data_IF_530821521037
#
_entry.id   IF_530821521037
#
_cell.length_a   1.000
_cell.length_b   1.000
_cell.length_c   1.000
_cell.angle_alpha   90.00
_cell.angle_beta   90.00
_cell.angle_gamma   90.00
#
_symmetry.space_group_name_H-M   'P 1'
#
loop_
_entity.id
_entity.type
_entity.pdbx_description
1 polymer ?
#
# COMPACT_ATOMS: atom_id res chain seq x y z
N UNK A 1 15.85 27.47 8.13
CA UNK A 1 15.17 26.90 6.44
C UNK A 1 15.57 26.00 6.16
N UNK A 2 15.44 24.39 6.17
CA UNK A 2 15.84 23.10 5.90
C UNK A 2 15.26 23.20 4.07
N UNK A 3 16.09 23.47 3.48
CA UNK A 3 15.68 23.28 2.21
C UNK A 3 15.68 21.73 1.57
N UNK A 4 14.91 21.26 1.25
CA UNK A 4 14.56 19.58 0.52
C UNK A 4 14.52 20.02 -0.44
N UNK A 5 15.99 19.29 -1.10
CA UNK A 5 15.80 19.05 -2.64
C UNK A 5 15.67 17.81 -3.02
N UNK A 6 14.53 17.54 -3.94
CA UNK A 6 14.40 16.44 -4.67
C UNK A 6 15.54 16.17 -5.28
N UNK A 7 16.09 15.51 -5.58
CA UNK A 7 16.93 14.99 -6.66
C UNK A 7 16.44 13.31 -7.15
N UNK A 8 16.89 13.51 -8.31
CA UNK A 8 16.36 12.12 -9.34
C UNK A 8 17.13 11.49 -9.46
N UNK A 9 17.45 10.03 -9.09
CA UNK A 9 17.44 8.97 -9.34
C UNK A 9 19.09 8.69 -8.04
N UNK A 10 18.99 7.17 -7.65
CA UNK A 10 19.92 6.77 -6.66
C UNK A 10 19.54 6.96 -5.33
N UNK A 11 18.50 7.29 -4.36
CA UNK A 11 17.93 7.12 -3.23
C UNK A 11 16.81 6.70 -2.87
N UNK A 12 16.75 5.91 -2.19
CA UNK A 12 15.80 5.36 -2.21
C UNK A 12 14.28 6.07 -1.85
N UNK A 13 14.20 6.86 -1.53
CA UNK A 13 12.92 8.14 -1.01
C UNK A 13 12.76 9.26 -1.69
N UNK A 14 13.81 9.51 -2.99
CA UNK A 14 13.33 10.54 -3.71
C UNK A 14 13.40 11.88 -3.19
N UNK A 15 13.93 11.97 -1.68
CA UNK A 15 14.20 13.07 -1.29
C UNK A 15 15.68 13.22 -0.32
N UNK A 16 16.61 14.46 -0.97
CA UNK A 16 17.93 14.68 -0.30
C UNK A 16 17.64 15.93 0.77
N UNK A 17 18.39 15.10 1.63
CA UNK A 17 18.52 15.95 3.21
C UNK A 17 19.59 17.06 3.01
N UNK A 18 19.71 18.43 3.59
CA UNK A 18 20.88 18.90 3.52
C UNK A 18 20.73 20.17 5.16
N UNK A 19 21.68 19.71 6.02
CA UNK A 19 22.65 18.34 5.89
C UNK A 19 22.39 17.06 5.90
N UNK A 20 22.97 16.30 4.97
CA UNK A 20 23.10 15.02 5.36
C UNK A 20 22.53 14.19 6.23
N UNK A 21 21.75 13.50 6.14
CA UNK A 21 21.21 12.10 7.39
C UNK A 21 22.28 11.57 8.05
N UNK A 22 22.46 11.61 9.59
CA UNK A 22 23.26 10.60 10.19
C UNK A 22 23.48 9.47 9.53
N UNK A 23 24.75 8.53 9.55
CA UNK A 23 25.13 7.47 9.11
C UNK A 23 23.61 6.64 9.08
N UNK A 24 23.58 5.99 10.41
CA UNK A 24 22.75 4.66 11.03
C UNK A 24 21.26 5.16 10.48
N UNK A 25 20.47 7.06 10.60
CA UNK A 25 19.46 6.71 9.98
C UNK A 25 19.47 6.75 8.63
N UNK A 26 20.26 7.24 7.37
CA UNK A 26 20.49 6.82 6.48
C UNK A 26 20.43 5.43 6.16
N UNK A 27 21.33 4.22 6.49
CA UNK A 27 21.20 3.12 6.27
C UNK A 27 19.83 2.70 6.97
N UNK A 28 19.01 3.01 7.65
CA UNK A 28 17.76 2.86 7.56
C UNK A 28 16.91 3.10 6.67
N UNK A 29 17.34 4.29 6.30
CA UNK A 29 15.83 4.47 4.91
C UNK A 29 16.46 3.55 3.95
N UNK A 30 17.90 3.29 3.73
CA UNK A 30 18.15 2.17 2.35
C UNK A 30 17.78 0.71 2.77
N UNK A 31 17.51 0.21 3.75
CA UNK A 31 16.98 -1.22 4.22
C UNK A 31 15.79 -1.34 4.57
N UNK A 32 14.78 -0.26 4.21
CA UNK A 32 13.42 -0.13 4.52
C UNK A 32 12.89 -0.72 3.33
N UNK A 33 12.29 -1.85 2.17
CA UNK A 33 11.63 -1.97 1.21
C UNK A 33 10.22 -1.80 1.61
N UNK A 34 9.01 -0.48 0.17
CA UNK A 34 8.09 -0.73 0.77
C UNK A 34 7.58 -2.10 0.12
N UNK A 35 6.13 -2.06 0.24
CA UNK A 35 5.54 -3.30 -0.11
C UNK A 35 4.80 -3.11 -1.49
N UNK A 36 4.35 -4.30 -1.94
CA UNK A 36 4.29 -4.86 -3.70
C UNK A 36 2.75 -4.77 -3.04
N UNK A 37 2.12 -3.89 -3.67
CA UNK A 37 0.44 -4.33 -3.54
C UNK A 37 -0.61 -3.12 -5.02
N UNK A 38 -1.12 -4.16 -5.51
CA UNK A 38 -1.81 -3.47 -6.25
C UNK A 38 -3.27 -3.43 -6.22
N UNK A 39 -4.15 -2.39 -5.76
CA UNK A 39 -5.65 -2.49 -5.26
C UNK A 39 -6.21 -2.90 -6.87
N UNK A 40 -7.58 -3.52 -7.09
CA UNK A 40 -8.34 -3.49 -8.33
C UNK A 40 -9.72 -3.98 -7.67
N UNK A 41 -10.64 -2.58 -8.47
CA UNK A 41 -11.83 -2.85 -8.16
C UNK A 41 -12.64 -3.07 -9.54
N UNK A 42 -14.36 -4.56 -9.49
CA UNK A 42 -14.39 -4.57 -10.74
C UNK A 42 -16.10 -3.69 -10.49
N UNK A 43 -16.35 -3.01 -11.23
CA UNK A 43 -17.92 -2.25 -10.95
C UNK A 43 -19.08 -2.93 -11.82
N UNK A 44 -20.49 -3.69 -10.70
CA UNK A 44 -21.16 -3.90 -11.50
C UNK A 44 -22.43 -3.50 -11.23
N UNK A 45 -23.83 -3.86 -11.84
CA UNK A 45 -24.87 -2.98 -12.15
C UNK A 45 -25.13 -3.12 -10.43
N UNK A 46 -24.99 -4.45 -9.91
CA UNK A 46 -25.31 -4.74 -8.58
C UNK A 46 -24.84 -6.61 -8.39
N UNK A 47 -24.54 -6.28 -7.34
CA UNK A 47 -24.10 -7.08 -6.20
C UNK A 47 -24.75 -8.68 -6.67
N UNK A 48 -24.73 -9.57 -7.34
CA UNK A 48 -25.11 -10.15 -8.38
C UNK A 48 -24.61 -11.88 -7.85
N UNK A 49 -23.63 -11.33 -7.15
CA UNK A 49 -23.43 -12.75 -6.14
C UNK A 49 -24.27 -12.85 -4.80
N UNK A 50 -24.57 -11.68 -4.43
CA UNK A 50 -25.49 -11.87 -3.10
C UNK A 50 -26.51 -12.86 -3.49
N UNK A 51 -27.32 -12.71 -4.62
CA UNK A 51 -28.34 -13.35 -4.81
C UNK A 51 -28.06 -14.94 -5.10
N UNK A 52 -26.83 -15.35 -4.97
CA UNK A 52 -26.00 -16.61 -5.79
C UNK A 52 -26.16 -17.30 -4.04
N UNK A 53 -25.90 -16.50 -3.02
CA UNK A 53 -25.63 -16.98 -1.93
C UNK A 53 -24.57 -16.77 -0.90
N UNK A 54 -23.50 -16.04 -2.01
CA UNK A 54 -21.53 -15.81 -1.65
C UNK A 54 -22.02 -14.11 -1.16
N UNK A 55 -20.72 -14.38 -0.22
CA UNK A 55 -20.65 -12.73 0.65
C UNK A 55 -19.73 -12.29 -0.07
N UNK A 56 -19.20 -12.38 -1.46
CA UNK A 56 -18.35 -11.39 -2.15
C UNK A 56 -17.03 -11.90 -1.59
N UNK A 57 -16.61 -12.81 -0.91
CA UNK A 57 -15.46 -13.06 -0.15
C UNK A 57 -14.51 -13.89 -0.71
N UNK A 58 -13.45 -13.61 -1.19
CA UNK A 58 -12.50 -14.88 -1.90
C UNK A 58 -11.11 -14.79 -1.07
N UNK A 59 -10.46 -15.74 -1.40
CA UNK A 59 -8.68 -15.98 -0.29
C UNK A 59 -8.66 -16.95 -1.52
N UNK A 60 -7.26 -16.73 -2.60
CA UNK A 60 -6.53 -17.53 -3.39
C UNK A 60 -5.11 -17.73 -3.15
N UNK A 61 -4.70 -18.78 -3.35
CA UNK A 61 -2.83 -18.81 -4.10
C UNK A 61 -2.31 -18.27 -5.35
N UNK A 62 -3.91 -18.68 -6.16
CA UNK A 62 -3.79 -18.31 -7.68
C UNK A 62 -3.12 -16.66 -8.20
N UNK A 63 -3.35 -16.81 -8.94
CA UNK A 63 -3.13 -15.04 -9.82
C UNK A 63 -4.04 -14.89 -10.54
N UNK A 64 -4.34 -13.42 -10.69
CA UNK A 64 -3.96 -12.13 -10.05
C UNK A 64 -4.41 -12.14 -8.46
N UNK A 65 -5.46 -12.40 -8.31
CA UNK A 65 -6.02 -11.93 -6.60
C UNK A 65 -5.32 -12.69 -6.14
N UNK A 66 -5.45 -12.07 -4.80
CA UNK A 66 -4.69 -13.22 -3.20
C UNK A 66 -6.28 -13.23 -2.57
N UNK A 67 -6.76 -11.86 -2.57
CA UNK A 67 -8.19 -11.80 -1.80
C UNK A 67 -8.84 -11.08 -2.22
N UNK A 68 -10.50 -11.18 -2.63
CA UNK A 68 -11.23 -10.10 -2.38
C UNK A 68 -12.25 -10.30 -1.70
N UNK A 69 -12.94 -9.20 -1.68
CA UNK A 69 -14.18 -8.42 -1.03
C UNK A 69 -15.48 -7.79 -1.59
N UNK A 70 -16.62 -8.14 -0.98
CA UNK A 70 -17.70 -6.99 -1.38
C UNK A 70 -17.07 -6.06 -0.95
N UNK A 71 -17.43 -4.83 -1.79
CA UNK A 71 -16.85 -3.35 -1.18
C UNK A 71 -18.36 -2.48 -1.45
N UNK A 72 -19.44 -3.36 -2.03
CA UNK A 72 -20.50 -2.54 -2.44
C UNK A 72 -21.18 -1.90 -1.51
N UNK A 73 -21.46 -0.10 -1.56
CA UNK A 73 -22.22 0.41 -0.48
C UNK A 73 -23.57 -0.03 -0.28
N UNK A 74 -24.01 0.52 0.94
CA UNK A 74 -25.22 0.00 1.75
C UNK A 74 -26.43 0.24 0.98
N UNK A 75 -27.67 -0.36 0.45
CA UNK A 75 -28.55 -0.30 -0.42
C UNK A 75 -27.73 -0.95 -1.77
N UNK A 76 -26.96 -1.92 -1.40
CA UNK A 76 -26.84 -3.15 -3.18
C UNK A 76 -26.60 -2.76 -4.67
N UNK A 77 -26.31 -0.81 -4.57
CA UNK A 77 -26.11 -0.53 -6.11
C UNK A 77 -24.93 0.29 -6.06
N UNK A 78 -24.06 0.46 -7.08
CA UNK A 78 -23.83 -0.53 -7.81
C UNK A 78 -23.07 -1.71 -7.11
N UNK A 79 -22.96 -3.19 -7.70
CA UNK A 79 -22.24 -4.06 -6.86
C UNK A 79 -20.79 -3.87 -7.08
N UNK A 80 -19.87 -3.86 -6.00
CA UNK A 80 -18.58 -3.71 -6.34
C UNK A 80 -17.84 -4.77 -5.57
N UNK A 81 -16.70 -5.11 -6.27
CA UNK A 81 -15.59 -6.49 -6.00
C UNK A 81 -14.10 -5.37 -5.60
N UNK A 82 -13.78 -5.38 -4.74
CA UNK A 82 -12.54 -5.15 -4.69
C UNK A 82 -11.62 -6.46 -4.36
N UNK A 83 -10.27 -5.99 -4.63
CA UNK A 83 -9.36 -7.22 -4.73
C UNK A 83 -7.74 -6.58 -4.52
N UNK A 84 -6.79 -7.07 -4.04
CA UNK A 84 -5.70 -7.21 -3.44
C UNK A 84 -4.89 -7.88 -4.09
N UNK A 85 -4.05 -7.50 -5.13
CA UNK A 85 -2.88 -8.37 -6.02
C UNK A 85 -1.40 -8.11 -5.32
N UNK A 86 -0.59 -9.16 -4.33
CA UNK A 86 0.26 -8.41 -3.65
C UNK A 86 1.19 -8.71 -4.05
N UNK A 87 2.57 -9.45 -3.22
CA UNK A 87 3.78 -9.59 -3.28
C UNK A 87 4.09 -9.77 -4.31
N UNK A 88 4.49 -11.44 -5.38
CA UNK A 88 5.00 -11.95 -6.20
C UNK A 88 4.06 -11.78 -7.51
N UNK A 89 2.81 -12.02 -7.12
CA UNK A 89 1.74 -11.69 -7.56
C UNK A 89 1.81 -10.09 -8.33
N UNK A 90 1.96 -9.47 -7.63
CA UNK A 90 1.51 -7.72 -7.94
C UNK A 90 2.85 -7.67 -9.06
N UNK A 91 4.70 -8.52 -8.73
CA UNK A 91 5.46 -7.91 -9.69
C UNK A 91 4.96 -8.48 -11.10
N UNK A 92 4.65 -9.64 -11.58
CA UNK A 92 3.89 -10.71 -12.16
C UNK A 92 3.06 -9.71 -13.50
N UNK A 93 1.89 -9.15 -12.45
CA UNK A 93 0.68 -8.42 -12.94
C UNK A 93 1.38 -7.07 -13.60
N UNK A 94 1.97 -6.45 -12.64
CA UNK A 94 2.70 -5.30 -13.32
C UNK A 94 3.18 -5.06 -14.54
N UNK A 95 3.93 -6.75 -15.25
CA UNK A 95 4.36 -6.77 -16.41
C UNK A 95 3.60 -7.13 -17.57
N UNK A 96 2.50 -7.14 -17.18
CA UNK A 96 1.09 -6.97 -18.15
C UNK A 96 0.67 -5.92 -18.63
N UNK A 97 0.14 -5.71 -19.91
CA UNK A 97 -0.47 -4.97 -20.62
C UNK A 97 -1.96 -4.39 -19.82
N UNK A 98 -1.93 -3.30 -19.90
CA UNK A 98 -3.27 -2.59 -18.65
C UNK A 98 -4.24 -4.00 -19.68
N UNK A 99 -4.95 -4.13 -20.86
CA UNK A 99 -5.81 -5.01 -21.32
C UNK A 99 -5.77 -6.27 -20.40
N UNK A 100 -4.32 -7.14 -20.61
CA UNK A 100 -3.95 -8.46 -20.05
C UNK A 100 -4.49 -8.21 -18.64
N UNK A 101 -4.02 -7.38 -17.71
CA UNK A 101 -4.39 -7.09 -16.52
C UNK A 101 -5.77 -7.11 -15.82
N UNK A 102 -6.65 -6.39 -16.42
CA UNK A 102 -8.36 -6.29 -17.05
C UNK A 102 -8.44 -7.83 -16.91
N UNK A 103 -7.84 -7.98 -18.26
CA UNK A 103 -8.67 -9.87 -18.62
C UNK A 103 -8.07 -10.71 -17.43
N UNK A 104 -6.64 -11.16 -16.64
CA UNK A 104 -6.99 -11.35 -15.79
C UNK A 104 -7.52 -11.75 -14.84
N UNK A 105 -7.68 -10.27 -14.38
CA UNK A 105 -8.85 -10.06 -12.65
C UNK A 105 -10.11 -10.81 -13.19
N UNK A 106 -10.51 -10.04 -14.38
CA UNK A 106 -12.10 -10.81 -14.59
C UNK A 106 -12.07 -12.13 -14.87
N UNK A 107 -11.19 -12.59 -15.73
CA UNK A 107 -11.05 -14.40 -15.31
C UNK A 107 -11.11 -15.15 -14.04
N UNK A 108 -10.15 -14.47 -13.66
CA UNK A 108 -10.39 -15.17 -11.91
C UNK A 108 -11.86 -14.51 -10.72
N UNK A 109 -12.00 -13.44 -11.09
CA UNK A 109 -13.64 -13.32 -10.73
C UNK A 109 -14.82 -14.06 -11.20
N UNK A 110 -14.55 -14.49 -12.40
CA UNK A 110 -15.02 -15.06 -12.78
C UNK A 110 -15.49 -16.83 -12.51
N UNK A 111 -14.24 -17.24 -11.95
CA UNK A 111 -13.93 -17.91 -11.59
C UNK A 111 -14.74 -18.64 -10.15
N UNK A 112 -14.88 -17.35 -8.93
CA UNK A 112 -15.00 -17.46 -7.83
C UNK A 112 -16.62 -17.11 -8.06
N UNK A 113 -17.27 -16.00 -9.02
CA UNK A 113 -18.61 -15.96 -8.96
C UNK A 113 -19.48 -16.04 -10.16
N UNK A 114 -18.67 -16.85 -10.91
CA UNK A 114 -19.64 -17.27 -12.16
C UNK A 114 -19.84 -15.86 -13.02
N UNK A 115 -20.36 -16.86 -14.30
CA UNK A 115 -20.09 -15.62 -15.33
C UNK A 115 -20.51 -14.34 -15.59
N UNK A 116 -21.81 -13.85 -13.89
CA UNK A 116 -21.77 -13.19 -14.22
C UNK A 116 -20.77 -11.57 -13.72
N UNK A 117 -19.80 -12.00 -13.71
CA UNK A 117 -18.22 -11.59 -13.17
C UNK A 117 -17.81 -11.30 -14.70
N UNK A 118 -18.21 -11.41 -15.71
CA UNK A 118 -17.44 -11.56 -17.22
C UNK A 118 -17.14 -10.15 -17.46
N UNK A 119 -18.33 -9.17 -17.47
CA UNK A 119 -18.48 -7.75 -17.70
C UNK A 119 -18.51 -7.07 -17.01
N UNK A 120 -17.51 -6.28 -15.97
CA UNK A 120 -17.78 -5.14 -15.19
C UNK A 120 -18.15 -4.05 -15.64
N UNK A 121 -19.41 -3.07 -15.47
CA UNK A 121 -19.64 -2.02 -15.89
C UNK A 121 -18.31 -0.76 -15.92
N UNK A 122 -17.46 -1.14 -15.07
CA UNK A 122 -16.12 -0.62 -15.00
C UNK A 122 -15.24 -1.16 -14.15
N UNK A 123 -13.72 -0.78 -14.25
CA UNK A 123 -12.77 -1.54 -13.62
C UNK A 123 -11.86 -0.54 -13.20
N UNK A 124 -10.87 -0.13 -12.07
CA UNK A 124 -9.98 0.50 -11.30
C UNK A 124 -9.23 -0.06 -11.28
N UNK A 125 -7.61 0.20 -11.18
CA UNK A 125 -6.62 -0.48 -10.75
C UNK A 125 -5.36 1.00 -10.26
N UNK A 126 -4.92 0.75 -9.27
CA UNK A 126 -4.19 1.66 -8.59
C UNK A 126 -2.94 0.89 -7.75
N UNK A 127 -1.74 1.09 -8.34
CA UNK A 127 -0.47 -0.01 -8.38
C UNK A 127 0.50 1.75 -7.35
N UNK A 128 0.23 1.10 -5.72
CA UNK A 128 1.28 2.23 -5.29
C UNK A 128 2.31 2.20 -5.49
N UNK A 129 3.09 1.34 -6.01
CA UNK A 129 4.33 1.12 -6.19
C UNK A 129 5.15 1.97 -7.48
N UNK A 130 3.54 2.72 -7.87
CA UNK A 130 3.98 3.83 -9.27
C UNK A 130 4.31 4.92 -9.01
N UNK A 131 3.81 5.31 -7.75
CA UNK A 131 3.28 6.41 -6.68
C UNK A 131 4.51 7.34 -6.40
N UNK A 132 4.86 8.37 -6.66
CA UNK A 132 6.09 9.28 -6.79
C UNK A 132 6.40 9.26 -5.31
N UNK A 133 5.97 9.93 -4.12
CA UNK A 133 6.38 9.84 -2.89
C UNK A 133 5.84 8.35 -1.90
N UNK A 134 4.60 7.80 -2.46
CA UNK A 134 4.40 6.52 -1.37
C UNK A 134 5.26 5.57 -2.02
N UNK A 135 5.98 5.03 -3.37
CA UNK A 135 6.31 3.90 -4.13
C UNK A 135 6.33 2.72 -3.52
N UNK A 136 5.10 2.35 -2.93
CA UNK A 136 4.83 0.73 -2.59
C UNK A 136 3.17 1.51 -1.06
N UNK A 137 3.10 0.02 -0.66
CA UNK A 137 1.89 -0.25 0.55
C UNK A 137 2.18 -1.78 0.66
N UNK A 138 1.21 -2.09 1.58
CA UNK A 138 0.54 -1.06 2.79
C UNK A 138 1.88 -0.39 3.74
N UNK A 139 2.99 -0.55 3.94
CA UNK A 139 3.71 -0.72 4.88
C UNK A 139 5.38 -0.86 4.78
N UNK A 140 5.97 -0.19 5.03
CA UNK A 140 7.78 -0.69 4.65
C UNK A 140 8.28 -1.60 5.73
N UNK A 141 8.71 -2.32 5.09
CA UNK A 141 9.41 -4.05 5.59
C UNK A 141 10.41 -3.25 5.89
N UNK A 142 11.71 -3.74 7.11
CA UNK A 142 13.04 -4.18 7.14
C UNK A 142 12.82 -4.86 6.66
N UNK A 143 14.55 -5.01 6.06
CA UNK A 143 15.25 -6.46 5.92
C UNK A 143 15.56 -6.97 6.91
N UNK A 144 16.18 -8.44 6.91
CA UNK A 144 16.19 -9.26 7.90
C UNK A 144 17.82 -8.88 8.41
N UNK A 145 17.65 -8.35 9.98
CA UNK A 145 19.02 -7.90 10.64
C UNK A 145 18.90 -6.31 10.92
N UNK A 146 17.83 -5.69 9.75
CA UNK A 146 18.09 -4.27 9.67
C UNK A 146 17.33 -3.58 11.12
N UNK A 147 16.46 -4.03 11.77
CA UNK A 147 15.40 -3.69 12.58
C UNK A 147 16.45 -4.03 13.83
N UNK A 148 17.08 -5.06 14.30
CA UNK A 148 17.85 -4.62 15.53
C UNK A 148 18.76 -3.63 15.38
N UNK A 149 19.23 -3.35 14.17
CA UNK A 149 20.51 -2.50 14.39
C UNK A 149 20.05 -1.11 14.51
N UNK A 150 19.38 -0.94 13.66
CA UNK A 150 18.88 0.36 13.02
C UNK A 150 17.56 1.09 13.89
N UNK A 151 16.85 0.20 14.36
CA UNK A 151 15.22 -0.12 14.78
C UNK A 151 15.34 1.76 16.07
N UNK A 152 16.09 1.75 16.62
CA UNK A 152 16.10 2.72 18.03
C UNK A 152 16.36 4.09 16.53
N UNK A 153 16.83 4.39 15.37
CA UNK A 153 16.86 5.38 14.66
C UNK A 153 15.48 6.30 13.90
N UNK A 154 14.19 4.84 13.92
CA UNK A 154 12.98 5.01 13.25
C UNK A 154 12.32 6.11 13.71
N UNK A 155 12.44 6.55 14.98
CA UNK A 155 11.80 7.55 15.49
C UNK A 155 12.87 8.36 16.58
N UNK A 156 13.59 8.49 16.34
CA UNK A 156 14.76 9.40 16.92
C UNK A 156 14.76 10.95 16.14
N UNK A 157 14.37 11.64 16.34
CA UNK A 157 14.32 13.10 15.52
C UNK A 157 15.99 13.52 15.20
N UNK A 158 15.89 14.16 13.81
CA UNK A 158 17.11 14.50 13.23
C UNK A 158 17.43 15.85 13.38
N UNK A 159 18.21 16.99 14.36
CA UNK A 159 17.19 18.04 14.45
C UNK A 159 16.12 18.47 14.43
N UNK A 160 15.14 19.20 13.92
CA UNK A 160 14.30 19.65 13.21
C UNK A 160 13.08 18.97 12.82
N UNK A 161 13.51 17.53 12.45
CA UNK A 161 13.38 16.89 11.20
C UNK A 161 12.28 15.24 11.88
N UNK A 162 10.91 15.73 12.33
CA UNK A 162 10.41 14.43 13.26
C UNK A 162 9.65 13.64 12.39
N UNK A 163 9.95 12.15 12.72
CA UNK A 163 9.66 11.33 12.09
C UNK A 163 7.76 10.52 12.20
N UNK A 164 7.12 10.29 11.44
CA UNK A 164 5.82 9.86 11.65
C UNK A 164 5.46 9.29 10.18
N UNK A 165 4.45 8.42 10.31
CA UNK A 165 4.29 7.13 9.22
C UNK A 165 4.32 5.72 10.47
N UNK A 166 3.30 5.05 9.55
CA UNK A 166 2.63 4.12 10.43
C UNK A 166 3.95 2.81 11.25
N UNK A 167 5.09 2.87 10.26
CA UNK A 167 6.27 2.18 10.58
C UNK A 167 7.06 2.66 11.54
N UNK A 168 6.72 4.17 12.07
CA UNK A 168 7.21 4.62 13.51
C UNK A 168 5.86 4.39 14.43
N UNK A 169 4.98 4.19 14.42
CA UNK A 169 3.66 3.84 15.33
C UNK A 169 4.27 2.56 16.12
N UNK A 170 3.31 2.69 17.53
CA UNK A 170 4.26 1.66 19.08
C UNK A 170 2.73 1.02 18.98
N UNK A 171 1.81 1.23 18.27
CA UNK A 171 0.59 0.41 17.95
C UNK A 171 0.17 0.24 16.35
N UNK A 172 -0.48 -1.04 16.33
CA UNK A 172 -0.99 -0.84 14.84
C UNK A 172 -0.41 -0.53 13.72
N UNK A 173 1.12 -1.07 13.85
CA UNK A 173 1.90 -0.71 12.81
C UNK A 173 1.11 -1.22 11.83
N UNK A 174 1.39 -0.63 9.84
CA UNK A 174 1.00 -0.95 9.02
C UNK A 174 -0.25 -0.70 8.84
N UNK A 175 -1.54 -0.01 9.86
CA UNK A 175 -2.77 0.49 10.20
C UNK A 175 -2.61 2.17 9.83
N UNK A 176 -3.71 2.50 9.32
CA UNK A 176 -4.49 3.80 9.90
C UNK A 176 -3.70 4.21 11.20
N UNK A 177 -4.85 3.42 11.72
CA UNK A 177 -4.47 4.09 13.19
C UNK A 177 -2.81 4.01 13.76
N UNK A 178 -2.26 3.32 13.18
CA UNK A 178 -1.06 3.33 13.68
C UNK A 178 0.04 4.61 12.80
N UNK A 179 -0.81 5.08 11.10
CA UNK A 179 -0.10 6.27 10.85
C UNK A 179 -0.51 7.85 11.66
N UNK A 180 -1.86 7.55 12.44
CA UNK A 180 -2.70 8.45 13.14
C UNK A 180 -1.55 9.08 14.27
N UNK A 181 -1.90 7.95 15.06
CA UNK A 181 -1.21 8.01 16.75
C UNK A 181 0.47 8.71 16.64
N UNK A 182 1.01 8.22 15.00
CA UNK A 182 2.80 8.38 14.75
C UNK A 182 2.55 9.87 14.53
N UNK A 183 1.45 10.58 14.11
CA UNK A 183 1.45 12.03 13.75
C UNK A 183 1.70 12.25 14.69
N UNK A 184 0.38 12.59 15.33
CA UNK A 184 0.27 13.38 17.15
C UNK A 184 1.68 13.32 17.53
N UNK A 185 1.92 12.36 17.99
CA UNK A 185 3.63 12.32 18.51
C UNK A 185 4.21 13.01 17.89
N UNK A 186 4.84 12.36 16.88
CA UNK A 186 5.65 13.81 16.46
C UNK A 186 5.04 15.05 16.18
N UNK A 187 3.98 15.37 16.25
CA UNK A 187 3.52 17.09 16.38
C UNK A 187 3.40 17.44 17.75
N UNK A 188 3.75 16.91 18.59
CA UNK A 188 3.87 16.81 20.34
C UNK A 188 5.40 17.13 20.50
N UNK A 189 6.13 16.21 19.96
CA UNK A 189 7.35 16.87 20.17
C UNK A 189 8.21 17.90 19.28
N UNK A 190 7.53 18.25 18.01
CA UNK A 190 7.80 19.55 17.27
C UNK A 190 6.86 20.63 18.22
N UNK A 191 6.45 20.12 18.12
CA UNK A 191 6.06 21.71 19.53
C UNK A 191 6.34 21.95 21.03
N UNK A 192 6.92 20.80 21.51
CA UNK A 192 8.10 20.73 22.76
C UNK A 192 9.00 21.42 22.70
N UNK A 193 9.56 21.52 21.53
CA UNK A 193 10.99 22.27 20.27
C UNK A 193 10.84 23.76 20.37
N UNK A 194 9.26 24.41 20.45
CA UNK A 194 9.17 25.70 20.21
C UNK A 194 9.01 26.42 21.53
#
# INVERSE_FOLDING_TARGET
>A
MVGTRCRQAGQSNGVAYDPILPCERDQLTQRYGQGTLTKVAAVYERPFWREQGLTGFAVDTGFPISIAYDDSPPGSRPGVVFGFVGGDNARRYARLSPGGRRSAVIAQLTQYFGPGARHPKDFFETSWSQEEWTRGCPVGIPAVGSFATYGPRLREPVGRLHWAGTETATFWNGYMDGAVSSGERAAAEAIAEL
#
